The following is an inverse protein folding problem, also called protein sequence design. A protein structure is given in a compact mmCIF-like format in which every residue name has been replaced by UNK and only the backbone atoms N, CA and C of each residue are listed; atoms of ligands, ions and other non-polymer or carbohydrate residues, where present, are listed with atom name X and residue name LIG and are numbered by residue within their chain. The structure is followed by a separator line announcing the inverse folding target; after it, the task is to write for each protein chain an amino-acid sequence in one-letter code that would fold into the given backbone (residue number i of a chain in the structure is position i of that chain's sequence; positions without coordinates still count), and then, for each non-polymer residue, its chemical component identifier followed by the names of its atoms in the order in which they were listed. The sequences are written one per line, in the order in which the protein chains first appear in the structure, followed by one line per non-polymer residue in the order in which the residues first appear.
data_IF_070561956475
#
_entry.id   IF_070561956475
#
_cell.length_a   1.000
_cell.length_b   1.000
_cell.length_c   1.000
_cell.angle_alpha   90.00
_cell.angle_beta   90.00
_cell.angle_gamma   90.00
#
_symmetry.space_group_name_H-M   'P 1'
#
loop_
_entity.id
_entity.type
_entity.pdbx_description
1 polymer ?
#
# COMPACT_ATOMS: atom_id res chain seq x y z
N UNK A 1 23.04 12.38 -3.94
CA UNK A 1 23.34 11.95 -2.82
C UNK A 1 23.92 10.88 -3.12
N UNK A 2 24.68 9.79 -2.94
CA UNK A 2 24.91 8.75 -3.44
C UNK A 2 25.72 7.97 -2.16
N UNK A 3 25.29 6.63 -2.33
CA UNK A 3 24.74 5.50 -0.88
C UNK A 3 25.13 4.71 -1.50
N UNK A 4 26.22 3.61 -1.74
CA UNK A 4 26.68 2.21 -1.25
C UNK A 4 26.24 1.36 -0.18
N UNK A 5 25.93 0.61 -0.48
CA UNK A 5 24.91 -0.74 0.33
C UNK A 5 25.14 -1.93 -0.16
N UNK A 6 25.75 -2.68 1.27
CA UNK A 6 26.37 -4.32 0.68
C UNK A 6 24.64 -5.24 0.99
N UNK A 7 24.77 -5.83 0.15
CA UNK A 7 23.38 -6.80 0.21
C UNK A 7 23.66 -8.43 0.07
N UNK A 8 22.93 -9.40 1.48
CA UNK A 8 23.32 -10.67 1.55
C UNK A 8 22.93 -10.88 -0.21
N UNK A 9 23.37 -12.04 -0.70
CA UNK A 9 23.65 -12.77 -2.31
C UNK A 9 22.08 -12.88 -2.30
N UNK A 10 21.20 -13.46 -0.98
CA UNK A 10 19.87 -13.98 -1.35
C UNK A 10 18.77 -12.72 -1.73
N UNK A 11 19.45 -11.95 -0.93
CA UNK A 11 18.73 -10.46 -1.51
C UNK A 11 18.98 -9.36 -2.69
N UNK A 12 19.91 -9.44 -2.50
CA UNK A 12 20.75 -8.92 -4.20
C UNK A 12 19.73 -9.55 -5.17
N UNK A 13 19.55 -11.16 -5.37
CA UNK A 13 19.12 -12.10 -6.44
C UNK A 13 17.60 -11.13 -6.64
N UNK A 14 17.37 -11.41 -5.33
CA UNK A 14 15.67 -10.96 -4.95
C UNK A 14 15.04 -10.00 -5.56
N UNK A 15 16.11 -8.63 -5.60
CA UNK A 15 15.92 -7.04 -5.50
C UNK A 15 15.92 -7.33 -7.23
N UNK A 16 17.04 -8.04 -7.51
CA UNK A 16 16.97 -8.13 -9.53
C UNK A 16 16.06 -8.52 -10.16
N UNK A 17 15.56 -10.01 -9.04
CA UNK A 17 14.14 -10.61 -9.67
C UNK A 17 13.03 -9.71 -10.01
N UNK A 18 12.61 -8.85 -8.87
CA UNK A 18 11.32 -7.79 -9.02
C UNK A 18 11.85 -6.91 -9.76
N UNK A 19 12.93 -6.37 -9.85
CA UNK A 19 13.08 -5.25 -10.95
C UNK A 19 13.02 -5.59 -12.38
N UNK A 20 13.36 -7.00 -12.69
CA UNK A 20 13.08 -7.14 -13.70
C UNK A 20 11.23 -7.38 -14.29
N UNK A 21 10.75 -8.21 -13.15
CA UNK A 21 9.26 -8.14 -13.36
C UNK A 21 8.80 -6.74 -13.47
N UNK A 22 8.75 -6.04 -13.09
CA UNK A 22 8.10 -4.68 -12.85
C UNK A 22 8.79 -3.46 -14.61
N UNK A 23 9.53 -4.31 -14.99
CA UNK A 23 10.25 -3.88 -16.02
C UNK A 23 11.04 -3.12 -16.11
N UNK A 24 11.96 -2.58 -14.77
CA UNK A 24 12.61 -1.60 -14.53
C UNK A 24 14.27 -2.11 -14.37
N UNK A 25 15.13 -0.88 -14.45
CA UNK A 25 16.76 -1.16 -14.34
C UNK A 25 16.62 -1.20 -12.93
N UNK A 26 17.98 -1.65 -12.10
CA UNK A 26 18.11 -2.31 -10.76
C UNK A 26 18.15 -1.03 -10.19
N UNK A 27 19.20 0.16 -10.73
CA UNK A 27 18.99 1.34 -9.84
C UNK A 27 17.97 1.85 -9.53
N UNK A 28 17.12 2.05 -10.81
CA UNK A 28 15.62 2.58 -10.67
C UNK A 28 14.78 1.98 -9.83
N UNK A 29 14.59 0.68 -9.89
CA UNK A 29 13.98 -0.38 -9.01
C UNK A 29 14.30 0.24 -7.33
N UNK A 30 15.58 0.28 -7.12
CA UNK A 30 15.95 0.48 -5.73
C UNK A 30 15.67 1.67 -5.28
N UNK A 31 15.93 3.16 -6.09
CA UNK A 31 15.71 3.95 -5.73
C UNK A 31 13.87 4.21 -5.26
N UNK A 32 13.25 3.13 -5.78
CA UNK A 32 11.74 3.48 -5.79
C UNK A 32 11.24 2.92 -4.53
N UNK A 33 12.10 1.71 -4.26
CA UNK A 33 11.84 1.10 -2.92
C UNK A 33 12.29 1.90 -1.63
N UNK A 34 13.75 2.76 -1.90
CA UNK A 34 14.27 3.88 -0.65
C UNK A 34 13.23 4.98 -0.92
N UNK A 35 12.67 5.34 -1.59
CA UNK A 35 11.38 6.74 -1.46
C UNK A 35 10.46 5.58 -1.12
N UNK A 36 9.82 4.97 -1.28
CA UNK A 36 8.68 4.19 -1.20
C UNK A 36 8.75 3.71 0.62
N UNK A 37 10.03 3.35 0.85
CA UNK A 37 10.88 2.76 2.64
C UNK A 37 10.35 4.39 3.49
N UNK A 38 10.76 5.36 3.04
CA UNK A 38 11.07 6.81 3.82
C UNK A 38 9.95 7.48 4.08
N UNK A 39 8.56 7.24 3.16
CA UNK A 39 7.47 8.18 2.74
C UNK A 39 6.89 7.41 3.63
N UNK A 40 7.09 5.36 3.76
CA UNK A 40 6.04 4.60 4.72
C UNK A 40 6.95 4.97 6.08
N UNK A 41 8.17 5.20 6.28
CA UNK A 41 8.39 5.58 7.89
C UNK A 41 7.48 6.79 7.98
N UNK A 42 7.66 8.45 7.47
CA UNK A 42 7.02 9.18 7.52
C UNK A 42 5.85 8.98 8.07
N UNK A 43 5.20 8.33 7.03
CA UNK A 43 3.45 8.38 7.45
C UNK A 43 3.11 7.26 8.83
N UNK A 44 4.13 6.27 8.84
CA UNK A 44 3.99 5.65 10.29
C UNK A 44 4.20 6.26 11.54
N UNK A 45 5.28 7.49 11.50
CA UNK A 45 5.62 8.33 12.67
C UNK A 45 4.24 9.39 12.72
N UNK A 46 3.86 10.00 11.60
CA UNK A 46 3.10 10.73 11.64
C UNK A 46 1.64 10.15 12.45
N UNK A 47 1.29 8.89 11.76
CA UNK A 47 0.12 7.94 12.24
C UNK A 47 0.11 7.87 13.87
N UNK A 48 1.69 7.52 14.39
CA UNK A 48 2.09 6.91 15.62
C UNK A 48 1.70 8.07 16.46
N UNK A 49 1.74 9.65 15.99
CA UNK A 49 1.17 10.69 16.80
C UNK A 49 -0.17 10.99 17.03
N UNK A 50 -0.89 9.69 16.44
CA UNK A 50 -2.11 10.39 16.23
C UNK A 50 -3.29 8.82 17.11
N UNK A 51 -3.91 8.87 17.78
CA UNK A 51 -5.01 7.95 18.68
C UNK A 51 -5.45 7.62 16.92
N UNK A 52 -6.22 6.39 16.98
CA UNK A 52 -6.86 5.56 16.19
C UNK A 52 -8.31 6.10 15.28
N UNK A 53 -8.92 6.95 16.65
CA UNK A 53 -9.90 7.79 16.68
C UNK A 53 -10.08 9.06 15.77
N UNK A 54 -8.61 9.79 15.64
CA UNK A 54 -8.11 11.12 15.10
C UNK A 54 -7.86 10.54 13.74
N UNK A 55 -7.05 9.30 13.44
CA UNK A 55 -6.83 8.97 11.93
C UNK A 55 -8.22 8.57 11.00
N UNK A 56 -9.14 7.95 11.92
CA UNK A 56 -10.88 7.69 11.41
C UNK A 56 -11.60 8.91 11.41
N UNK A 57 -11.53 10.14 12.03
CA UNK A 57 -12.30 10.95 12.24
C UNK A 57 -12.61 11.65 10.77
N UNK A 58 -11.54 11.88 9.55
CA UNK A 58 -12.08 11.90 8.29
C UNK A 58 -13.26 11.34 7.51
N UNK A 59 -12.92 10.00 7.71
CA UNK A 59 -13.63 8.98 6.88
C UNK A 59 -15.24 9.06 7.76
N UNK A 60 -14.96 8.89 9.54
CA UNK A 60 -16.12 9.26 9.81
C UNK A 60 -17.27 10.49 9.10
N UNK A 61 -16.94 11.40 9.35
CA UNK A 61 -17.40 12.47 8.51
C UNK A 61 -17.75 12.63 7.35
N UNK A 62 -17.28 11.75 6.43
CA UNK A 62 -17.62 11.12 5.13
C UNK A 62 -18.88 10.44 4.91
N UNK A 63 -18.97 9.81 6.05
CA UNK A 63 -20.16 8.11 6.15
C UNK A 63 -21.09 9.18 6.70
N UNK A 64 -21.11 10.27 7.98
CA UNK A 64 -22.02 10.83 8.40
C UNK A 64 -23.02 11.81 7.44
N UNK A 65 -21.51 12.67 6.25
CA UNK A 65 -21.65 13.60 5.11
C UNK A 65 -23.05 12.85 4.01
N UNK A 66 -22.36 11.56 3.87
CA UNK A 66 -23.07 10.57 3.17
C UNK A 66 -24.63 10.32 3.10
N UNK A 67 -24.68 10.45 4.80
CA UNK A 67 -26.30 9.90 5.14
C UNK A 67 -26.10 8.39 5.01
N UNK A 68 -25.07 7.60 5.00
CA UNK A 68 -25.45 5.82 4.43
C UNK A 68 -25.30 5.42 6.08
N UNK A 69 -26.76 4.81 6.57
CA UNK A 69 -26.41 3.82 7.37
C UNK A 69 -25.72 2.50 7.62
N UNK A 70 -25.34 1.81 8.36
CA UNK A 70 -24.62 0.93 8.79
C UNK A 70 -24.68 -0.22 7.76
N UNK A 71 -25.91 -0.45 7.50
CA UNK A 71 -26.10 -1.74 6.51
C UNK A 71 -25.88 -1.49 5.40
N UNK A 72 -26.22 -0.19 4.52
CA UNK A 72 -25.71 0.48 3.33
C UNK A 72 -24.30 0.24 3.66
N UNK A 73 -23.57 0.98 4.71
CA UNK A 73 -22.33 0.75 4.51
C UNK A 73 -21.34 -0.82 4.23
N UNK A 74 -22.14 -1.55 5.24
CA UNK A 74 -21.62 -2.53 5.23
C UNK A 74 -22.00 -3.54 3.60
N UNK A 75 -23.48 -3.14 3.29
CA UNK A 75 -23.60 -3.91 1.89
C UNK A 75 -22.42 -3.09 0.58
N UNK A 76 -22.26 -2.07 0.68
CA UNK A 76 -21.16 -1.16 -0.32
C UNK A 76 -19.75 -2.17 -0.29
N UNK A 77 -19.10 -2.29 0.90
CA UNK A 77 -17.92 -3.13 1.43
C UNK A 77 -17.94 -4.38 0.88
N UNK A 78 -19.27 -5.10 1.17
CA UNK A 78 -19.39 -6.29 0.84
C UNK A 78 -19.33 -6.69 -0.91
N UNK A 79 -19.92 -6.08 -1.28
CA UNK A 79 -19.99 -5.85 -2.91
C UNK A 79 -18.26 -5.79 -3.58
N UNK A 80 -18.14 -4.29 -3.39
CA UNK A 80 -16.98 -4.16 -3.51
C UNK A 80 -15.40 -5.38 -3.03
N UNK A 81 -15.61 -6.13 -2.18
CA UNK A 81 -14.68 -7.34 -1.70
C UNK A 81 -15.42 -8.58 -2.38
N UNK A 82 -16.42 -8.43 -2.96
CA UNK A 82 -16.76 -9.87 -3.80
C UNK A 82 -16.29 -9.56 -5.67
N UNK A 83 -16.14 -8.33 -6.16
CA UNK A 83 -15.77 -8.11 -6.90
C UNK A 83 -14.32 -7.85 -7.23
N UNK A 84 -13.55 -7.57 -6.18
CA UNK A 84 -12.21 -7.31 -6.20
C UNK A 84 -11.74 -9.31 -6.07
N UNK A 85 -12.42 -9.96 -5.65
CA UNK A 85 -11.66 -11.48 -5.10
C UNK A 85 -12.31 -12.03 -6.63
N UNK A 86 -13.36 -11.52 -7.63
CA UNK A 86 -13.29 -12.30 -9.21
C UNK A 86 -12.55 -11.60 -10.18
N UNK A 87 -12.31 -10.85 -9.85
CA UNK A 87 -11.35 -10.04 -10.75
C UNK A 87 -9.58 -10.91 -10.64
N UNK A 88 -9.36 -11.18 -8.97
CA UNK A 88 -8.04 -11.73 -8.64
C UNK A 88 -8.06 -13.29 -9.25
N UNK A 89 -8.90 -13.81 -9.47
CA UNK A 89 -9.63 -15.17 -9.94
C UNK A 89 -9.48 -15.29 -11.28
N UNK A 90 -10.12 -14.33 -12.24
CA UNK A 90 -9.90 -14.09 -13.80
C UNK A 90 -8.21 -13.67 -13.93
N UNK A 91 -7.17 -13.15 -13.05
CA UNK A 91 -6.42 -12.51 -13.84
C UNK A 91 -4.93 -14.03 -13.68
N UNK A 92 -5.76 -15.05 -12.49
CA UNK A 92 -4.89 -16.21 -12.44
C UNK A 92 -5.37 -17.48 -13.46
N UNK A 93 -6.37 -17.09 -13.79
CA UNK A 93 -6.11 -18.15 -15.13
C UNK A 93 -6.15 -17.67 -16.68
#
# INVERSE_FOLDING_TARGET
MTITISLPPEIEESVKSQANKDGKPLEDYVESLVEKGSRRRDRIDLLAEKSFDEILAPFRRDVEESGMNDETLEALFTEARKQASRARKERAS
#
